data_IF_143189165603
#
_entry.id   IF_143189165603
#
_cell.length_a   1.000
_cell.length_b   1.000
_cell.length_c   1.000
_cell.angle_alpha   90.00
_cell.angle_beta   90.00
_cell.angle_gamma   90.00
#
_symmetry.space_group_name_H-M   'P 1'
#
loop_
_entity.id
_entity.type
_entity.pdbx_description
1 polymer ?
#
# COMPACT_ATOMS: atom_id res chain seq x y z
N UNK A 1 -11.36 -17.93 0.43
CA UNK A 1 -12.67 -16.81 1.07
C UNK A 1 -12.43 -15.95 0.97
N UNK A 2 -13.25 -14.64 0.83
CA UNK A 2 -13.35 -13.05 0.92
C UNK A 2 -13.99 -12.96 1.90
N UNK A 3 -12.99 -12.09 2.93
CA UNK A 3 -14.01 -11.83 4.56
C UNK A 3 -12.63 -11.19 5.50
N UNK A 4 -12.01 -12.05 5.93
CA UNK A 4 -11.42 -11.68 7.04
C UNK A 4 -9.60 -11.77 7.25
N UNK A 5 -9.23 -13.33 6.56
CA UNK A 5 -7.94 -13.09 6.87
C UNK A 5 -6.79 -11.94 5.83
N UNK A 6 -7.19 -11.50 4.74
CA UNK A 6 -6.40 -10.54 4.06
C UNK A 6 -6.32 -9.26 4.48
N UNK A 7 -7.39 -8.58 4.95
CA UNK A 7 -6.90 -7.30 6.02
C UNK A 7 -6.33 -7.47 6.90
N UNK A 8 -6.19 -8.67 7.71
CA UNK A 8 -6.00 -8.84 8.99
C UNK A 8 -4.32 -9.41 9.08
N UNK A 9 -3.75 -10.01 7.62
CA UNK A 9 -2.18 -10.31 7.74
C UNK A 9 -1.62 -8.49 7.20
N UNK A 10 -2.51 -7.75 6.72
CA UNK A 10 -1.70 -6.50 6.05
C UNK A 10 -1.64 -5.49 7.58
N UNK A 11 -2.81 -5.44 8.13
CA UNK A 11 -2.73 -4.83 9.53
C UNK A 11 -1.68 -4.99 10.22
N UNK A 12 -1.74 -6.82 10.59
CA UNK A 12 -0.55 -7.48 11.36
C UNK A 12 0.95 -7.34 10.84
N UNK A 13 1.49 -7.53 9.51
CA UNK A 13 2.57 -6.62 8.37
C UNK A 13 2.85 -5.52 9.40
N UNK A 14 2.05 -4.43 8.87
CA UNK A 14 2.43 -2.98 8.90
C UNK A 14 2.57 -2.48 10.43
N UNK A 15 2.22 -3.38 11.11
CA UNK A 15 2.14 -2.92 12.95
C UNK A 15 3.28 -3.61 13.30
N UNK A 16 3.73 -4.88 12.70
CA UNK A 16 4.83 -5.45 13.06
C UNK A 16 5.84 -4.61 12.83
N UNK A 17 6.02 -4.57 11.79
CA UNK A 17 6.99 -3.51 11.13
C UNK A 17 7.13 -2.20 11.41
N UNK A 18 6.14 -1.65 12.03
CA UNK A 18 6.27 -0.23 12.08
C UNK A 18 6.44 0.73 11.31
N UNK A 19 6.40 1.79 11.48
CA UNK A 19 6.67 3.06 10.54
C UNK A 19 5.62 3.58 9.87
N UNK A 20 5.94 3.34 8.49
CA UNK A 20 4.91 3.95 7.51
C UNK A 20 4.73 2.52 6.31
N UNK A 21 3.23 1.98 6.34
CA UNK A 21 2.64 1.56 5.26
C UNK A 21 1.59 2.17 4.38
N UNK A 22 1.78 1.63 3.12
CA UNK A 22 1.61 2.06 2.36
C UNK A 22 0.95 1.68 1.43
N UNK A 23 -0.76 1.94 1.91
CA UNK A 23 -1.50 0.32 1.05
C UNK A 23 -2.53 1.25 -0.43
N UNK A 24 -2.40 0.71 -1.02
CA UNK A 24 -2.76 1.41 -2.64
C UNK A 24 -4.08 0.54 -2.64
N UNK A 25 -5.10 1.25 -2.47
CA UNK A 25 -6.60 0.81 -2.75
C UNK A 25 -7.33 0.87 -4.23
N UNK A 26 -8.03 0.18 -5.21
CA UNK A 26 -8.18 0.50 -6.45
C UNK A 26 -9.28 0.65 -6.59
N UNK A 27 -10.18 0.74 -5.24
CA UNK A 27 -11.58 1.17 -4.86
C UNK A 27 -11.28 1.93 -3.28
N UNK A 28 -12.06 3.19 -3.79
CA UNK A 28 -12.01 4.34 -2.27
C UNK A 28 -12.98 3.74 -1.42
N UNK A 29 -13.95 2.93 -1.77
CA UNK A 29 -14.58 2.82 -0.60
C UNK A 29 -14.16 1.41 0.45
N UNK A 30 -13.31 0.75 0.10
CA UNK A 30 -12.63 -0.14 0.75
C UNK A 30 -11.53 0.78 1.58
N UNK A 31 -10.63 1.51 1.34
CA UNK A 31 -10.16 2.00 1.95
C UNK A 31 -10.73 3.18 2.72
N UNK A 32 -11.49 3.14 2.99
CA UNK A 32 -12.71 4.21 4.29
C UNK A 32 -12.80 2.65 5.12
N UNK A 33 -12.99 2.03 4.80
CA UNK A 33 -13.83 0.62 5.49
C UNK A 33 -12.47 0.22 6.25
N UNK A 34 -11.45 0.04 5.72
CA UNK A 34 -10.01 -0.11 6.30
C UNK A 34 -9.38 0.82 7.52
N UNK A 35 -9.55 2.32 7.22
CA UNK A 35 -9.42 3.26 8.30
C UNK A 35 -10.24 3.23 9.59
N UNK A 36 -11.53 2.96 8.96
CA UNK A 36 -12.53 2.30 10.60
C UNK A 36 -11.83 1.36 11.16
N UNK A 37 -11.25 0.34 10.34
CA UNK A 37 -10.67 -1.02 11.15
C UNK A 37 -9.43 -0.17 12.45
N UNK A 38 -9.09 0.17 11.67
CA UNK A 38 -7.09 0.13 12.22
C UNK A 38 -7.76 1.60 13.50
N UNK A 39 -8.60 2.56 12.87
CA UNK A 39 -8.74 3.36 14.24
C UNK A 39 -9.78 2.65 15.52
N UNK A 40 -10.06 1.44 15.24
CA UNK A 40 -10.37 0.80 16.30
C UNK A 40 -9.80 -0.59 17.46
N UNK A 41 -8.42 -0.36 16.12
CA UNK A 41 -7.28 -1.48 16.98
C UNK A 41 -7.17 -1.13 18.72
N UNK A 42 -6.87 -1.70 19.14
CA UNK A 42 -6.17 -1.69 20.76
C UNK A 42 -5.04 -0.86 20.19
N UNK A 43 -4.86 -0.07 20.85
CA UNK A 43 -3.28 0.93 21.57
C UNK A 43 -2.40 0.47 22.62
N UNK A 44 -2.41 -0.78 22.97
CA UNK A 44 -2.31 -0.59 24.63
C UNK A 44 -0.60 -0.71 24.50
N UNK A 45 -0.05 -1.34 22.96
CA UNK A 45 1.32 -1.96 22.30
C UNK A 45 1.90 -1.14 21.73
N UNK A 46 1.74 0.36 20.90
CA UNK A 46 1.71 1.43 20.32
C UNK A 46 1.03 1.83 19.68
N UNK A 47 1.05 3.08 19.22
CA UNK A 47 -0.02 3.86 18.80
C UNK A 47 0.13 3.21 16.92
N UNK A 48 -1.34 3.12 16.62
CA UNK A 48 -2.02 2.93 15.29
C UNK A 48 -2.59 3.95 14.85
N UNK A 49 -1.77 4.46 13.60
CA UNK A 49 -2.68 5.39 13.05
C UNK A 49 -3.24 5.22 11.16
N UNK A 50 -4.32 5.69 10.99
CA UNK A 50 -5.17 5.18 9.75
C UNK A 50 -5.21 7.09 9.17
N UNK A 51 -5.13 6.82 7.83
CA UNK A 51 -5.62 7.96 6.86
C UNK A 51 -6.03 7.37 5.76
N UNK A 52 -6.94 7.88 4.92
CA UNK A 52 -6.97 7.65 3.64
C UNK A 52 -7.15 9.11 2.57
N UNK A 53 -5.92 8.90 1.83
CA UNK A 53 -5.80 9.92 1.15
C UNK A 53 -6.59 10.61 0.21
N UNK A 54 -7.39 9.87 -0.63
CA UNK A 54 -8.41 10.11 -1.27
C UNK A 54 -9.45 10.95 -0.31
N UNK A 55 -9.62 11.00 0.90
CA UNK A 55 -10.74 11.83 1.99
C UNK A 55 -10.33 12.94 2.03
N UNK A 56 -8.77 13.02 1.86
CA UNK A 56 -8.29 14.64 2.52
C UNK A 56 -8.24 16.06 1.44
N UNK A 57 -9.15 16.85 2.32
CA UNK A 57 -10.04 17.70 0.87
C UNK A 57 -8.96 18.91 1.25
N UNK A 58 -8.87 19.30 2.48
CA UNK A 58 -8.20 20.54 3.09
C UNK A 58 -6.50 20.44 2.98
N UNK A 59 -6.06 21.69 2.41
CA UNK A 59 -4.59 21.62 2.21
C UNK A 59 -3.92 21.67 3.98
N UNK A 60 -4.41 22.37 4.85
CA UNK A 60 -4.09 22.51 6.25
C UNK A 60 -4.05 20.66 6.47
N UNK A 61 -5.00 20.31 6.68
CA UNK A 61 -5.05 18.90 6.78
C UNK A 61 -4.21 17.78 6.07
N UNK A 62 -3.98 18.30 4.85
CA UNK A 62 -2.82 17.55 3.87
C UNK A 62 -1.39 17.85 4.90
N UNK A 63 -1.39 19.20 4.98
CA UNK A 63 0.59 19.53 5.70
C UNK A 63 0.61 18.48 7.04
N UNK A 64 -0.50 18.78 7.66
CA UNK A 64 -0.25 18.25 8.82
C UNK A 64 -0.12 16.91 9.20
N UNK A 65 -0.89 16.19 8.21
CA UNK A 65 -0.45 14.37 8.20
C UNK A 65 1.35 14.29 7.36
N UNK A 66 1.33 15.18 6.26
CA UNK A 66 2.62 15.37 5.93
C UNK A 66 3.90 15.20 6.95
N UNK A 67 3.15 16.95 7.75
CA UNK A 67 4.72 16.88 8.83
C UNK A 67 4.68 15.78 10.01
N UNK A 68 3.83 14.96 9.57
CA UNK A 68 3.33 13.74 10.72
C UNK A 68 4.25 12.76 10.47
N UNK A 69 3.98 12.66 8.68
CA UNK A 69 4.82 11.20 8.42
C UNK A 69 6.52 11.86 8.30
N UNK A 70 6.63 12.78 7.74
CA UNK A 70 7.91 12.98 7.67
C UNK A 70 8.69 13.44 8.92
N UNK A 71 8.52 13.82 10.13
CA UNK A 71 8.61 13.61 11.29
C UNK A 71 8.89 12.45 11.99
N UNK A 72 8.14 11.21 11.65
CA UNK A 72 8.04 10.25 12.36
C UNK A 72 9.44 9.72 12.56
N UNK A 73 9.53 9.38 14.01
CA UNK A 73 10.97 8.77 14.63
C UNK A 73 10.77 7.10 14.63
N UNK A 74 12.29 6.91 13.33
CA UNK A 74 12.34 5.46 13.25
C UNK A 74 12.25 4.64 14.18
N UNK A 75 12.58 5.14 15.38
CA UNK A 75 12.23 4.04 16.52
C UNK A 75 11.68 4.50 18.13
N UNK A 76 10.32 4.94 17.08
CA UNK A 76 8.76 4.76 17.76
C UNK A 76 8.41 3.72 17.48
N UNK A 77 7.02 3.08 18.34
CA UNK A 77 6.42 2.75 18.28
C UNK A 77 4.90 2.62 17.53
N UNK A 78 5.30 3.76 16.70
CA UNK A 78 4.04 4.07 16.03
C UNK A 78 3.89 3.19 14.28
N UNK A 79 2.66 2.90 13.89
CA UNK A 79 2.63 2.53 13.03
C UNK A 79 1.47 3.89 12.65
N UNK A 80 2.07 3.63 10.74
CA UNK A 80 0.83 4.94 10.39
C UNK A 80 0.37 4.14 9.03
N UNK A 81 -0.98 3.77 8.87
CA UNK A 81 -1.64 3.44 7.50
C UNK A 81 -1.50 4.43 6.62
N UNK A 82 -1.40 4.14 5.13
CA UNK A 82 -1.59 4.99 4.09
C UNK A 82 -2.66 4.46 3.11
N UNK A 83 -4.13 4.35 3.40
CA UNK A 83 -4.95 4.54 2.58
C UNK A 83 -4.71 5.27 1.33
N UNK A 84 -4.40 4.88 -0.52
CA UNK A 84 -4.46 5.81 -1.27
C UNK A 84 -4.69 5.29 -2.62
N UNK A 85 -5.87 5.10 -3.65
CA UNK A 85 -6.19 4.86 -4.91
C UNK A 85 -4.88 6.06 -5.55
N UNK A 86 -4.84 5.16 -6.46
CA UNK A 86 -3.50 5.35 -7.76
C UNK A 86 -3.78 7.32 -8.51
N UNK A 87 -5.15 7.05 -8.20
CA UNK A 87 -5.38 8.62 -9.00
C UNK A 87 -5.15 10.31 -7.36
N UNK A 88 -5.24 9.50 -5.93
CA UNK A 88 -4.30 10.28 -5.36
C UNK A 88 -3.30 10.35 -5.21
N UNK A 89 -2.21 9.43 -5.89
CA UNK A 89 -0.78 9.40 -5.68
C UNK A 89 -0.54 9.72 -6.89
N UNK A 90 -1.30 9.62 -7.58
CA UNK A 90 -0.42 10.70 -9.29
C UNK A 90 -0.87 11.69 -9.40
N UNK A 91 -1.66 12.43 -9.15
CA UNK A 91 -2.34 13.73 -8.78
C UNK A 91 -0.94 14.65 -8.41
N UNK A 92 -1.27 15.67 -9.16
CA UNK A 92 -0.12 16.73 -9.16
C UNK A 92 -0.94 18.06 -8.13
N UNK A 93 -1.67 17.81 -7.97
CA UNK A 93 -2.59 18.84 -7.12
C UNK A 93 -2.55 18.53 -5.29
N UNK A 94 -1.72 17.86 -5.09
CA UNK A 94 -1.68 17.53 -3.60
C UNK A 94 -0.35 16.81 -3.77
N UNK A 95 0.86 16.92 -2.68
CA UNK A 95 2.24 17.14 -2.63
C UNK A 95 2.22 15.28 -1.99
N UNK A 96 1.78 14.23 -2.16
CA UNK A 96 1.18 12.85 -1.45
C UNK A 96 2.56 12.54 -1.79
N UNK A 97 2.47 12.21 -3.56
CA UNK A 97 4.19 11.47 -4.08
C UNK A 97 5.40 12.20 -3.49
N UNK A 98 5.58 13.33 -3.10
CA UNK A 98 6.43 13.81 -2.97
C UNK A 98 6.91 13.54 -1.77
N UNK A 99 5.97 13.52 -0.47
CA UNK A 99 6.16 13.01 0.55
C UNK A 99 6.25 11.42 1.00
N UNK A 100 5.60 10.90 0.23
CA UNK A 100 5.64 9.15 -0.06
C UNK A 100 7.49 9.24 -0.78
N UNK A 101 7.77 9.51 -1.86
CA UNK A 101 9.25 9.58 -1.70
C UNK A 101 10.17 9.90 -0.92
N UNK A 102 10.00 11.09 0.26
CA UNK A 102 11.23 11.36 0.85
C UNK A 102 10.64 10.67 2.43
N UNK A 103 9.56 9.71 2.42
CA UNK A 103 9.64 8.59 3.61
C UNK A 103 10.37 7.59 2.65
N UNK A 104 10.57 6.97 1.42
CA UNK A 104 11.34 6.31 1.56
C UNK A 104 12.83 6.27 1.61
N UNK A 105 13.46 7.43 1.43
CA UNK A 105 14.66 8.34 1.54
C UNK A 105 15.16 8.07 3.06
N UNK A 106 13.99 8.48 3.85
CA UNK A 106 13.95 8.21 5.36
C UNK A 106 14.31 6.79 5.40
N UNK A 107 13.99 5.61 4.83
CA UNK A 107 13.97 4.60 5.56
C UNK A 107 12.75 4.20 6.46
N UNK A 108 11.71 5.15 6.33
CA UNK A 108 10.23 5.51 7.39
C UNK A 108 9.42 4.78 6.74
N UNK A 109 9.31 4.41 5.26
CA UNK A 109 8.32 3.15 4.43
C UNK A 109 9.12 2.08 4.86
N UNK A 110 8.12 1.08 5.35
CA UNK A 110 8.62 -0.48 5.76
C UNK A 110 7.68 -1.41 4.87
N UNK A 111 6.48 -0.65 4.66
CA UNK A 111 5.69 -2.15 3.82
C UNK A 111 4.86 -1.37 2.66
N UNK A 112 4.47 -1.85 1.65
CA UNK A 112 3.59 -1.19 0.29
C UNK A 112 2.91 -2.54 0.18
N UNK A 113 1.38 -2.15 0.13
CA UNK A 113 0.85 -3.19 -0.16
C UNK A 113 -0.31 -3.47 -1.24
N UNK A 114 0.25 -3.79 -2.15
CA UNK A 114 -1.29 -3.59 -3.63
C UNK A 114 -2.39 -4.34 -3.34
N UNK A 115 -3.57 -3.63 -2.80
CA UNK A 115 -4.97 -4.74 -2.24
C UNK A 115 -5.51 -4.70 -3.89
N UNK A 116 -6.49 -5.82 -3.71
CA UNK A 116 -7.48 -6.44 -5.11
C UNK A 116 -6.40 -6.42 -6.21
N UNK A 117 -5.50 -6.86 -6.62
CA UNK A 117 -4.21 -7.00 -7.47
C UNK A 117 -5.06 -7.42 -9.01
N UNK A 118 -6.36 -8.02 -9.08
CA UNK A 118 -7.02 -8.23 -10.09
C UNK A 118 -7.58 -7.23 -10.83
N UNK A 119 -7.98 -6.13 -9.39
CA UNK A 119 -8.67 -5.18 -10.43
C UNK A 119 -7.37 -4.14 -10.66
N UNK A 120 -6.49 -3.84 -9.79
CA UNK A 120 -5.11 -2.91 -10.26
C UNK A 120 -4.75 -3.34 -11.65
N UNK A 121 -4.87 -4.37 -11.84
CA UNK A 121 -4.21 -4.86 -12.94
C UNK A 121 -5.22 -4.59 -14.43
N UNK A 122 -6.32 -4.75 -13.83
CA UNK A 122 -7.79 -4.91 -15.22
C UNK A 122 -7.70 -3.16 -14.93
N UNK A 123 -8.15 -2.56 -14.31
CA UNK A 123 -7.51 -0.91 -14.48
C UNK A 123 -6.31 -0.56 -15.43
N UNK A 124 -5.57 -1.20 -14.98
CA UNK A 124 -3.94 -0.69 -15.55
C UNK A 124 -4.12 -1.20 -17.19
N UNK A 125 -4.79 -2.25 -18.03
CA UNK A 125 -4.90 -2.83 -18.76
C UNK A 125 -6.14 -2.10 -19.85
N UNK A 126 -7.02 -1.65 -18.89
CA UNK A 126 -7.67 -0.84 -19.04
C UNK A 126 -7.29 0.77 -19.58
N UNK A 127 -8.42 2.12 -19.90
CA UNK A 127 -7.74 3.47 -20.10
C UNK A 127 -7.48 3.95 -19.40
N UNK A 128 -7.69 3.90 -18.25
CA UNK A 128 -7.24 4.33 -16.65
C UNK A 128 -5.85 4.69 -16.55
N UNK A 129 -5.36 6.09 -17.26
CA UNK A 129 -3.69 5.67 -17.17
C UNK A 129 -3.38 6.13 -15.54
N UNK A 130 -3.64 6.65 -14.51
CA UNK A 130 -3.65 6.36 -13.28
C UNK A 130 -2.81 5.57 -12.86
N UNK A 131 -3.25 4.13 -13.20
CA UNK A 131 -2.76 2.73 -12.68
C UNK A 131 -1.19 2.73 -13.78
N UNK A 132 -1.30 2.62 -14.74
CA UNK A 132 0.35 2.98 -15.71
C UNK A 132 1.35 3.90 -15.12
N UNK A 133 0.78 5.23 -14.88
CA UNK A 133 1.54 5.97 -14.15
C UNK A 133 2.16 6.16 -12.94
N UNK A 134 1.03 5.10 -12.30
CA UNK A 134 1.38 4.42 -10.99
C UNK A 134 3.13 3.73 -10.56
N UNK A 135 2.75 2.86 -11.87
CA UNK A 135 4.49 2.05 -11.80
C UNK A 135 5.47 3.51 -11.62
N UNK A 136 5.36 4.01 -13.27
CA UNK A 136 7.07 4.99 -13.32
C UNK A 136 6.98 6.09 -12.64
N UNK A 137 5.60 6.59 -11.68
CA UNK A 137 5.74 8.00 -10.93
C UNK A 137 6.36 7.36 -9.89
N UNK A 138 5.97 6.17 -8.87
CA UNK A 138 5.89 5.47 -7.70
C UNK A 138 6.46 4.21 -7.56
N UNK A 139 6.30 3.10 -8.16
CA UNK A 139 6.75 2.05 -8.10
C UNK A 139 8.29 1.62 -8.35
N UNK A 140 8.45 2.21 -9.71
CA UNK A 140 9.82 2.44 -10.05
C UNK A 140 11.08 3.00 -9.23
N UNK A 141 10.57 3.98 -8.13
CA UNK A 141 11.19 4.50 -7.63
C UNK A 141 11.49 4.13 -6.05
N UNK A 142 10.13 2.96 -6.02
CA UNK A 142 10.43 2.45 -4.49
C UNK A 142 11.01 0.89 -4.72
N UNK A 143 11.37 0.61 -5.36
CA UNK A 143 11.98 -0.62 -6.10
C UNK A 143 12.46 -0.62 -7.31
N UNK A 144 13.67 0.16 -6.99
CA UNK A 144 14.84 0.32 -7.88
C UNK A 144 15.57 -0.70 -8.18
N UNK A 145 15.44 -1.18 -9.76
CA UNK A 145 16.57 -2.31 -9.92
C UNK A 145 18.32 -2.53 -9.62
N UNK A 146 18.48 -1.47 -9.22
CA UNK A 146 19.98 -0.73 -8.87
C UNK A 146 20.64 -1.05 -7.37
N UNK A 147 19.23 -1.02 -6.86
CA UNK A 147 19.44 -0.93 -5.21
C UNK A 147 18.14 -1.56 -4.58
N UNK A 148 18.52 -3.18 -4.37
CA UNK A 148 17.56 -3.77 -3.64
C UNK A 148 17.26 -3.98 -2.46
N UNK A 149 18.46 -3.33 -2.08
CA UNK A 149 18.30 -3.05 -0.36
C UNK A 149 17.44 -1.89 0.51
N UNK A 150 17.26 -0.87 -0.75
CA UNK A 150 16.53 0.52 -0.24
C UNK A 150 14.97 -0.22 -0.18
N UNK A 151 14.75 -1.48 -0.79
CA UNK A 151 13.47 -1.79 -1.55
C UNK A 151 12.44 -2.31 0.25
N UNK A 152 11.13 -1.45 0.17
CA UNK A 152 10.26 -1.61 1.39
C UNK A 152 9.91 -3.21 0.75
N UNK A 153 9.21 -3.87 2.36
CA UNK A 153 8.51 -4.88 2.12
C UNK A 153 7.36 -4.78 0.65
N UNK A 154 6.96 -5.74 0.21
CA UNK A 154 5.91 -5.99 -0.83
C UNK A 154 5.17 -6.94 -0.74
N UNK A 155 3.95 -6.21 -0.05
CA UNK A 155 2.60 -7.51 0.14
C UNK A 155 1.55 -6.87 -0.95
N UNK A 156 1.35 -8.30 -1.78
CA UNK A 156 0.02 -7.68 -2.69
C UNK A 156 -0.48 -9.28 -2.53
N UNK A 157 -2.40 -9.03 -2.53
CA UNK A 157 -3.64 -9.04 -1.97
C UNK A 157 -4.21 -9.28 -2.81
N UNK A 158 -4.76 -10.13 -3.26
CA UNK A 158 -6.11 -10.85 -4.00
C UNK A 158 -7.05 -12.11 -3.76
N UNK A 159 -8.37 -11.90 -3.95
CA UNK A 159 -9.02 -12.84 -4.11
C UNK A 159 -8.81 -13.79 -4.71
N UNK A 160 -8.90 -13.47 -6.11
CA UNK A 160 -8.65 -14.61 -7.51
C UNK A 160 -7.09 -14.02 -7.78
N UNK A 161 -6.09 -14.84 -8.19
CA UNK A 161 -4.89 -14.92 -8.39
C UNK A 161 -4.79 -16.05 -9.53
N UNK A 162 -4.10 -16.09 -10.95
CA UNK A 162 -3.31 -17.14 -11.77
C UNK A 162 -2.23 -16.72 -12.45
N UNK A 163 -1.80 -17.47 -12.99
CA UNK A 163 -0.36 -17.32 -13.67
C UNK A 163 -0.05 -15.94 -14.53
N UNK A 164 -1.66 -15.94 -15.16
CA UNK A 164 -1.71 -15.11 -16.32
C UNK A 164 -1.84 -13.58 -15.82
N UNK A 165 -1.86 -13.62 -14.62
CA UNK A 165 -1.96 -11.99 -13.50
C UNK A 165 -0.72 -11.79 -13.60
N UNK A 166 -0.21 -12.82 -12.89
CA UNK A 166 1.30 -13.27 -12.01
C UNK A 166 1.80 -12.10 -13.27
N UNK A 167 1.96 -12.84 -14.53
CA UNK A 167 2.54 -12.32 -15.93
C UNK A 167 2.51 -10.70 -15.96
N UNK A 168 1.01 -10.55 -16.24
CA UNK A 168 0.72 -8.95 -16.26
C UNK A 168 1.51 -7.99 -15.07
N UNK A 169 1.12 -8.35 -14.36
CA UNK A 169 1.70 -7.49 -13.41
C UNK A 169 3.13 -7.58 -13.24
N UNK A 170 4.22 -8.56 -13.77
CA UNK A 170 5.25 -8.57 -13.92
C UNK A 170 5.90 -7.24 -15.23
N UNK A 171 4.97 -7.73 -16.33
CA UNK A 171 4.99 -6.58 -17.10
C UNK A 171 4.63 -5.36 -17.08
N UNK A 172 4.15 -4.97 -16.10
CA UNK A 172 3.32 -3.66 -15.88
C UNK A 172 4.45 -3.26 -14.18
N UNK A 173 4.99 -3.57 -13.58
CA UNK A 173 5.93 -2.89 -12.75
C UNK A 173 7.03 -3.52 -12.55
N UNK A 174 8.00 -4.60 -12.99
CA UNK A 174 8.86 -4.91 -13.41
C UNK A 174 9.31 -5.54 -12.05
N UNK A 175 8.21 -6.07 -11.09
CA UNK A 175 7.99 -6.61 -10.05
C UNK A 175 8.15 -7.92 -10.20
N UNK A 176 8.78 -9.37 -9.67
CA UNK A 176 8.05 -11.00 -9.47
C UNK A 176 8.45 -11.23 -7.94
N UNK A 177 7.62 -12.22 -8.24
CA UNK A 177 7.57 -13.22 -7.05
C UNK A 177 7.92 -14.35 -6.99
N UNK A 178 8.87 -14.73 -6.02
CA UNK A 178 9.61 -16.56 -5.78
C UNK A 178 8.23 -17.26 -5.41
N UNK A 179 7.86 -18.22 -6.60
CA UNK A 179 7.03 -19.22 -6.01
C UNK A 179 6.33 -19.48 -4.48
N UNK A 180 8.07 -19.55 -3.66
CA UNK A 180 7.50 -19.78 -2.11
C UNK A 180 6.94 -18.55 -1.26
N UNK A 181 7.15 -17.80 -2.40
CA UNK A 181 6.40 -16.19 -1.41
C UNK A 181 4.99 -16.09 -2.08
N UNK A 182 4.17 -17.44 -2.27
CA UNK A 182 3.19 -17.20 -3.25
C UNK A 182 2.21 -18.01 -2.21
N UNK A 183 1.67 -16.95 -1.57
CA UNK A 183 0.70 -17.76 -0.02
C UNK A 183 -0.99 -18.39 -1.32
N UNK A 184 -1.52 -19.72 -1.95
CA UNK A 184 -1.82 -20.17 -2.26
C UNK A 184 -3.35 -20.29 -0.91
N UNK A 185 -4.54 -19.71 -1.11
CA UNK A 185 -5.59 -20.48 -0.32
C UNK A 185 -5.61 -21.88 -0.90
N UNK A 186 -5.91 -22.89 0.25
CA UNK A 186 -6.26 -24.15 0.07
C UNK A 186 -7.81 -24.31 -0.45
N UNK A 187 -8.02 -25.14 -1.16
CA UNK A 187 -9.69 -25.59 -1.20
C UNK A 187 -10.20 -25.84 0.07
N UNK A 188 -9.75 -26.39 1.13
CA UNK A 188 -10.12 -26.67 2.55
C UNK A 188 -10.56 -24.85 2.99
N UNK A 189 -9.97 -23.87 2.75
CA UNK A 189 -10.27 -22.63 3.09
C UNK A 189 -11.25 -22.12 2.92
N UNK A 190 -12.07 -22.70 1.86
CA UNK A 190 -13.68 -22.47 0.36
C UNK A 190 -14.49 -23.06 1.44
N UNK A 191 -14.31 -24.41 1.74
CA UNK A 191 -15.82 -24.67 2.39
C UNK A 191 -16.39 -24.42 3.74
#
# INVERSE_FOLDING_TARGET
ATGKGKSLCMQSAGTLLGGVTLVIVPLLALGADQVTKILRANQAYGVVKGYHLDEIKTPQRRDMIIQELLHLNPDSNTSIFIFASPQAIVSNTAPWRGAIHTLHLKRLRRLVVIDELHLYLQFGLSLRSEFKKLTSLLLDKLFPPTDKRSHPALLVMTATISQRWLHIFHKMTNLSFLPKHILWGSPDDMA
#
